data_IF_536573566253
#
_entry.id   IF_536573566253
#
_cell.length_a   1.000
_cell.length_b   1.000
_cell.length_c   1.000
_cell.angle_alpha   90.00
_cell.angle_beta   90.00
_cell.angle_gamma   90.00
#
_symmetry.space_group_name_H-M   'P 1'
#
loop_
_entity.id
_entity.type
_entity.pdbx_description
1 polymer ?
#
# COMPACT_ATOMS: atom_id res chain seq x y z
N UNK A 1 -4.94 -33.53 12.63
CA UNK A 1 -5.83 -32.67 13.11
C UNK A 1 -7.14 -32.69 12.52
N UNK A 2 -7.84 -32.36 13.20
CA UNK A 2 -9.65 -32.87 12.25
C UNK A 2 -9.65 -32.17 11.50
N UNK A 3 -10.02 -31.99 10.17
CA UNK A 3 -10.74 -30.73 8.77
C UNK A 3 -11.70 -29.95 9.58
N UNK A 4 -11.61 -28.92 10.02
CA UNK A 4 -12.36 -27.75 10.48
C UNK A 4 -13.40 -27.41 9.38
N UNK A 5 -14.90 -28.25 9.28
CA UNK A 5 -15.98 -27.80 8.27
C UNK A 5 -16.07 -26.35 8.50
N UNK A 6 -17.06 -25.77 7.30
CA UNK A 6 -17.06 -24.50 7.27
C UNK A 6 -17.87 -24.03 8.00
N UNK A 7 -18.24 -24.03 8.83
CA UNK A 7 -18.95 -23.44 9.84
C UNK A 7 -18.19 -23.21 11.12
N UNK A 8 -17.16 -24.28 11.32
CA UNK A 8 -15.81 -24.28 12.72
C UNK A 8 -15.20 -23.20 12.08
N UNK A 9 -14.67 -23.29 10.59
CA UNK A 9 -13.58 -22.16 10.22
C UNK A 9 -14.26 -20.91 9.96
N UNK A 10 -15.66 -20.77 10.13
CA UNK A 10 -16.29 -19.37 10.41
C UNK A 10 -16.05 -18.52 11.96
N UNK A 11 -16.36 -19.53 12.84
CA UNK A 11 -16.82 -19.39 14.36
C UNK A 11 -15.02 -19.03 14.34
N UNK A 12 -13.95 -20.05 13.91
CA UNK A 12 -12.36 -19.24 14.05
C UNK A 12 -12.12 -18.04 13.72
N UNK A 13 -12.44 -17.62 12.58
CA UNK A 13 -12.45 -16.17 11.74
C UNK A 13 -13.50 -15.49 13.04
N UNK A 14 -14.03 -15.58 13.77
CA UNK A 14 -14.93 -14.82 14.29
C UNK A 14 -14.73 -14.87 15.74
N UNK A 15 -14.06 -15.80 16.39
CA UNK A 15 -13.44 -15.58 17.53
C UNK A 15 -12.47 -15.29 17.24
N UNK A 16 -11.22 -15.45 16.42
CA UNK A 16 -9.96 -14.37 16.37
C UNK A 16 -10.60 -13.07 16.18
N UNK A 17 -11.31 -12.59 15.66
CA UNK A 17 -11.58 -11.10 15.53
C UNK A 17 -11.69 -10.37 16.73
N UNK A 18 -12.67 -11.15 17.30
CA UNK A 18 -13.56 -10.78 18.49
C UNK A 18 -12.24 -10.38 19.79
N UNK A 19 -11.68 -11.72 19.88
CA UNK A 19 -9.94 -11.49 20.59
C UNK A 19 -9.45 -10.44 20.47
N UNK A 20 -9.30 -9.88 19.15
CA UNK A 20 -8.64 -8.30 18.79
C UNK A 20 -9.20 -7.44 19.99
N UNK A 21 -10.77 -7.38 19.88
CA UNK A 21 -11.61 -6.47 20.56
C UNK A 21 -11.54 -6.47 21.40
N UNK A 22 -11.13 -7.18 22.55
CA UNK A 22 -11.50 -7.87 24.05
C UNK A 22 -10.45 -7.13 25.19
N UNK A 23 -10.58 -6.36 25.51
CA UNK A 23 -9.83 -5.69 26.43
C UNK A 23 -9.41 -6.47 27.49
N UNK A 24 -10.19 -7.16 27.73
CA UNK A 24 -9.35 -8.31 29.24
C UNK A 24 -8.94 -9.56 28.37
N UNK A 25 -7.83 -9.72 28.32
CA UNK A 25 -7.30 -11.59 28.00
C UNK A 25 -7.43 -11.45 26.47
N UNK A 26 -8.44 -11.09 25.69
CA UNK A 26 -8.64 -11.91 24.45
C UNK A 26 -7.09 -11.49 23.34
N UNK A 27 -6.44 -10.15 23.57
CA UNK A 27 -5.31 -10.09 22.81
C UNK A 27 -4.06 -10.72 23.31
N UNK A 28 -4.07 -11.73 24.13
CA UNK A 28 -3.05 -12.65 24.62
C UNK A 28 -3.58 -14.12 24.05
N UNK A 29 -4.91 -14.05 23.90
CA UNK A 29 -5.27 -15.82 22.79
C UNK A 29 -5.02 -15.20 21.04
N UNK A 30 -5.45 -13.85 21.16
CA UNK A 30 -5.20 -13.16 19.34
C UNK A 30 -3.99 -14.21 18.44
N UNK A 31 -2.69 -14.24 19.12
CA UNK A 31 -2.28 -14.77 18.20
C UNK A 31 -2.07 -16.14 18.06
N UNK A 32 -2.26 -17.35 19.12
CA UNK A 32 -2.45 -18.31 19.03
C UNK A 32 -3.84 -18.95 18.03
N UNK A 33 -4.95 -17.91 17.60
CA UNK A 33 -6.24 -17.93 17.32
C UNK A 33 -5.93 -17.70 15.72
N UNK A 34 -5.43 -16.44 14.90
CA UNK A 34 -4.62 -16.28 14.05
C UNK A 34 -3.43 -17.69 13.32
N UNK A 35 -2.64 -18.14 14.23
CA UNK A 35 -1.88 -19.24 14.24
C UNK A 35 -2.78 -20.32 13.38
N UNK A 36 -3.72 -20.57 14.05
CA UNK A 36 -4.92 -21.78 13.76
C UNK A 36 -5.44 -21.27 12.20
N UNK A 37 -5.86 -20.11 12.38
CA UNK A 37 -6.76 -19.23 10.73
C UNK A 37 -5.56 -19.62 9.72
N UNK A 38 -4.38 -19.47 10.05
CA UNK A 38 -3.39 -19.56 8.83
C UNK A 38 -2.90 -21.36 8.76
N UNK A 39 -3.17 -21.72 9.58
CA UNK A 39 -3.03 -23.20 9.37
C UNK A 39 -3.86 -24.15 8.80
N UNK A 40 -4.95 -23.28 9.08
CA UNK A 40 -6.06 -23.99 8.87
C UNK A 40 -6.61 -23.69 7.17
N UNK A 41 -6.01 -22.49 6.86
CA UNK A 41 -6.51 -21.57 5.51
C UNK A 41 -7.88 -21.20 5.74
N UNK A 42 -8.73 -20.74 6.95
CA UNK A 42 -9.88 -20.81 7.28
C UNK A 42 -10.46 -19.75 6.71
N UNK A 43 -9.99 -18.42 5.77
CA UNK A 43 -10.53 -17.42 5.10
C UNK A 43 -11.12 -18.18 3.79
N UNK A 44 -10.21 -19.41 3.19
CA UNK A 44 -10.41 -19.70 1.70
C UNK A 44 -12.17 -20.24 1.67
N UNK A 45 -12.73 -20.48 2.03
CA UNK A 45 -14.34 -21.18 2.24
C UNK A 45 -14.63 -21.39 3.55
N UNK A 46 -15.59 -20.88 3.88
CA UNK A 46 -16.33 -21.00 5.63
C UNK A 46 -18.20 -20.38 5.24
N UNK A 47 -18.40 -21.03 6.01
CA UNK A 47 -20.31 -20.55 6.11
C UNK A 47 -20.29 -19.89 7.46
N UNK A 48 -21.04 -18.54 6.22
CA UNK A 48 -22.01 -17.18 7.58
C UNK A 48 -23.12 -17.21 7.46
N UNK A 49 -23.93 -18.13 8.42
CA UNK A 49 -25.43 -18.31 8.79
C UNK A 49 -26.01 -18.58 7.09
N UNK A 50 -26.63 -18.22 6.21
CA UNK A 50 -26.98 -19.15 5.07
C UNK A 50 -26.40 -18.72 4.28
N UNK A 51 -25.15 -18.13 3.82
CA UNK A 51 -23.95 -17.61 3.06
C UNK A 51 -22.73 -18.68 3.06
N UNK A 52 -22.06 -19.11 1.98
CA UNK A 52 -20.82 -19.42 2.11
C UNK A 52 -19.57 -18.03 1.38
N UNK A 53 -18.89 -17.84 1.98
CA UNK A 53 -17.96 -16.78 1.57
C UNK A 53 -16.65 -17.37 1.25
N UNK A 54 -16.42 -17.31 0.37
CA UNK A 54 -14.70 -17.75 -0.30
C UNK A 54 -13.58 -16.49 -0.39
N UNK A 55 -12.70 -16.43 0.10
CA UNK A 55 -11.49 -15.08 0.18
C UNK A 55 -10.19 -16.15 -0.61
N UNK A 56 -9.76 -15.24 -1.34
CA UNK A 56 -8.69 -15.84 -1.85
C UNK A 56 -6.89 -15.68 -1.44
N UNK A 57 -6.93 -14.93 -0.59
CA UNK A 57 -6.15 -14.67 0.48
C UNK A 57 -6.08 -14.24 2.25
N UNK A 58 -5.30 -14.45 2.92
CA UNK A 58 -5.71 -13.78 4.41
C UNK A 58 -5.70 -12.34 4.20
N UNK A 59 -4.75 -11.74 3.10
CA UNK A 59 -5.16 -10.25 3.80
C UNK A 59 -7.18 -9.71 3.24
N UNK A 60 -7.59 -10.88 2.33
CA UNK A 60 -8.91 -10.36 2.09
C UNK A 60 -9.51 -10.54 2.79
N UNK A 61 -9.00 -11.58 4.21
CA UNK A 61 -10.16 -11.70 5.72
C UNK A 61 -10.00 -10.62 6.56
N UNK A 62 -8.72 -9.79 6.15
CA UNK A 62 -8.55 -8.27 7.44
C UNK A 62 -8.85 -7.45 6.73
N UNK A 63 -9.11 -7.46 5.03
CA UNK A 63 -9.42 -5.99 5.05
C UNK A 63 -10.90 -6.40 4.36
N UNK A 64 -11.50 -6.98 4.18
CA UNK A 64 -13.33 -6.97 3.47
C UNK A 64 -13.86 -6.65 4.85
N UNK A 65 -14.92 -5.87 4.42
CA UNK A 65 -15.42 -5.53 5.40
C UNK A 65 -16.55 -6.23 6.31
N UNK A 66 -16.99 -6.05 7.57
CA UNK A 66 -17.33 -7.50 8.07
C UNK A 66 -18.35 -7.78 7.88
N UNK A 67 -18.85 -9.26 7.90
CA UNK A 67 -19.66 -10.11 7.40
C UNK A 67 -18.95 -11.11 6.21
N UNK A 68 -17.93 -10.58 4.79
CA UNK A 68 -16.79 -10.78 4.58
C UNK A 68 -15.59 -11.26 4.91
N UNK A 69 -15.03 -10.00 6.13
CA UNK A 69 -14.04 -9.99 6.57
C UNK A 69 -13.65 -9.51 7.77
N UNK A 70 -12.91 -8.79 8.16
CA UNK A 70 -12.60 -8.39 9.87
C UNK A 70 -12.63 -6.89 9.55
N UNK A 71 -12.79 -6.02 8.69
CA UNK A 71 -12.26 -4.88 8.39
C UNK A 71 -11.17 -4.06 8.98
N UNK A 72 -10.55 -4.62 9.12
CA UNK A 72 -8.91 -4.26 10.30
C UNK A 72 -8.07 -3.75 8.81
N UNK A 73 -6.90 -3.29 9.77
CA UNK A 73 -5.93 -2.71 8.87
C UNK A 73 -4.43 -3.73 9.06
N UNK A 74 -4.11 -4.63 8.35
CA UNK A 74 -2.94 -5.73 8.61
C UNK A 74 -1.72 -4.81 9.31
N UNK A 75 -1.25 -3.87 9.49
CA UNK A 75 -0.76 -3.01 10.01
C UNK A 75 -0.99 -3.38 11.30
N UNK A 76 -2.18 -3.47 11.69
CA UNK A 76 -2.73 -3.28 13.49
C UNK A 76 -2.49 -4.41 13.90
N UNK A 77 -3.06 -5.58 12.99
CA UNK A 77 -2.91 -7.23 13.21
C UNK A 77 -1.44 -7.62 13.52
N UNK A 78 -0.58 -6.89 12.39
CA UNK A 78 1.17 -7.33 12.69
C UNK A 78 1.38 -6.64 14.44
N UNK A 79 0.90 -5.28 14.56
CA UNK A 79 1.08 -4.79 15.84
C UNK A 79 0.62 -5.92 16.95
N UNK A 80 -0.28 -6.27 16.93
CA UNK A 80 -0.30 -7.37 18.48
C UNK A 80 -0.04 -8.29 18.16
N UNK A 81 0.49 -8.72 17.12
CA UNK A 81 1.33 -10.16 17.31
C UNK A 81 2.57 -10.09 16.94
N UNK A 82 3.92 -8.60 17.04
CA UNK A 82 4.39 -8.28 16.96
C UNK A 82 5.91 -9.15 18.12
N UNK A 83 5.02 -9.71 19.37
CA UNK A 83 5.50 -9.88 20.47
C UNK A 83 5.59 -11.52 20.48
N UNK A 84 4.87 -12.20 19.20
CA UNK A 84 5.34 -13.66 19.02
C UNK A 84 5.59 -13.77 17.86
N UNK A 85 6.65 -14.32 17.92
CA UNK A 85 7.64 -14.51 16.73
C UNK A 85 7.45 -15.39 15.61
N UNK A 86 6.39 -16.48 16.15
CA UNK A 86 5.80 -17.64 15.05
C UNK A 86 4.77 -17.04 14.86
N UNK A 87 4.04 -16.03 15.18
CA UNK A 87 2.73 -15.88 15.02
C UNK A 87 2.92 -14.67 13.53
N UNK A 88 3.81 -14.29 13.95
CA UNK A 88 4.36 -13.08 13.05
C UNK A 88 5.18 -13.63 11.59
N UNK A 89 6.21 -14.52 11.86
CA UNK A 89 6.47 -15.60 11.27
C UNK A 89 5.38 -16.06 10.03
N UNK A 90 4.17 -16.50 10.75
CA UNK A 90 3.46 -17.34 9.97
C UNK A 90 2.51 -15.90 9.12
N UNK A 91 2.14 -15.36 10.04
CA UNK A 91 1.67 -13.88 9.09
C UNK A 91 2.10 -13.65 7.96
N UNK A 92 3.63 -13.04 7.90
CA UNK A 92 4.41 -12.96 7.05
C UNK A 92 4.29 -13.34 5.81
N UNK A 93 4.68 -15.18 5.73
CA UNK A 93 4.38 -16.16 5.06
C UNK A 93 3.13 -16.13 4.24
N UNK A 94 2.18 -16.18 5.09
CA UNK A 94 0.78 -15.98 4.70
C UNK A 94 0.22 -14.61 3.83
N UNK A 95 0.81 -13.82 3.75
CA UNK A 95 0.84 -12.48 3.26
C UNK A 95 1.46 -12.41 2.10
N UNK A 96 2.30 -13.18 2.05
CA UNK A 96 3.03 -13.15 0.30
C UNK A 96 2.02 -13.93 -0.73
N UNK A 97 1.27 -14.53 -0.64
CA UNK A 97 0.81 -15.36 -1.67
C UNK A 97 -0.71 -14.15 -1.70
N UNK A 98 -0.42 -12.82 -2.80
CA UNK A 98 -1.59 -12.20 -2.83
C UNK A 98 -2.62 -12.36 -4.08
N UNK A 99 -3.07 -13.53 -4.50
CA UNK A 99 -3.62 -13.89 -5.63
C UNK A 99 -3.24 -13.28 -6.74
N UNK A 100 -4.01 -13.33 -8.02
CA UNK A 100 -3.60 -12.87 -9.59
C UNK A 100 -2.88 -11.23 -9.41
N UNK A 101 -3.06 -10.51 -8.38
CA UNK A 101 -2.45 -9.03 -8.83
C UNK A 101 -3.29 -8.41 -7.32
N UNK A 102 -2.71 -7.04 -6.52
CA UNK A 102 -1.29 -6.65 -6.14
C UNK A 102 -1.37 -5.09 -5.10
N UNK A 103 -2.96 -4.58 -5.27
CA UNK A 103 -3.14 -3.52 -5.42
C UNK A 103 -3.32 -3.68 -3.82
N UNK A 104 -2.49 -3.62 -2.93
CA UNK A 104 -2.33 -3.02 -1.32
C UNK A 104 -3.19 -3.11 -0.40
N UNK A 105 -3.38 -4.39 0.50
CA UNK A 105 -4.35 -4.32 1.43
C UNK A 105 -4.65 -3.72 2.62
N UNK A 106 -4.43 -2.16 2.18
CA UNK A 106 -4.58 -1.15 2.85
C UNK A 106 -5.58 -0.25 2.43
N UNK A 107 -6.76 0.18 2.75
CA UNK A 107 -7.50 1.14 2.73
C UNK A 107 -7.40 2.11 4.24
N UNK A 108 -5.69 2.64 4.37
CA UNK A 108 -5.70 3.78 4.85
C UNK A 108 -4.81 4.73 4.20
N UNK A 109 -5.38 5.93 4.81
CA UNK A 109 -5.38 7.45 4.15
C UNK A 109 -4.43 7.91 4.90
N UNK A 110 -2.85 7.32 4.65
CA UNK A 110 -1.76 7.48 5.23
C UNK A 110 -0.76 6.62 4.82
N UNK A 111 -0.50 6.52 4.05
CA UNK A 111 0.59 6.68 2.81
C UNK A 111 2.13 7.00 3.57
N UNK A 112 2.07 6.89 4.83
CA UNK A 112 3.91 7.40 4.84
C UNK A 112 4.40 6.01 3.98
N UNK A 113 4.64 6.68 2.48
CA UNK A 113 5.41 5.26 1.87
C UNK A 113 6.87 5.13 2.53
N UNK A 114 7.05 3.53 2.57
CA UNK A 114 8.11 3.17 2.86
C UNK A 114 9.18 4.14 2.08
N UNK A 115 9.65 5.53 2.62
CA UNK A 115 10.71 5.92 1.47
C UNK A 115 11.61 5.54 0.79
N UNK A 116 12.21 4.19 1.35
CA UNK A 116 13.19 3.67 0.87
C UNK A 116 12.66 3.18 -0.31
N UNK A 117 11.39 2.43 -0.16
CA UNK A 117 11.11 1.61 -1.81
C UNK A 117 11.03 2.58 -3.30
N UNK A 118 9.93 3.52 -2.84
CA UNK A 118 10.08 4.43 -3.69
C UNK A 118 11.65 4.94 -4.41
N UNK A 119 12.12 5.70 -3.52
CA UNK A 119 13.32 6.01 -4.08
C UNK A 119 14.30 5.15 -4.55
N UNK A 120 14.32 3.86 -3.89
CA UNK A 120 15.52 3.04 -4.59
C UNK A 120 14.85 2.82 -6.31
N UNK A 121 13.78 2.40 -6.40
CA UNK A 121 13.28 1.89 -7.61
C UNK A 121 12.97 3.38 -8.65
N UNK A 122 13.23 4.29 -7.59
CA UNK A 122 13.14 6.10 -8.92
C UNK A 122 14.85 5.86 -9.24
N UNK A 123 15.57 6.22 -8.33
CA UNK A 123 17.17 5.50 -8.56
C UNK A 123 17.57 4.20 -9.52
N UNK A 124 16.97 3.12 -9.40
CA UNK A 124 17.10 2.26 -10.34
C UNK A 124 16.90 2.83 -11.55
N UNK A 125 15.78 3.28 -12.09
CA UNK A 125 15.13 3.93 -13.24
C UNK A 125 15.64 4.70 -13.65
N UNK A 126 16.24 6.27 -12.93
CA UNK A 126 17.22 6.58 -13.15
C UNK A 126 17.84 6.68 -14.19
N UNK A 127 18.89 5.28 -13.51
CA UNK A 127 20.24 4.89 -14.25
C UNK A 127 19.91 4.10 -15.61
N UNK A 128 18.35 3.84 -15.67
CA UNK A 128 18.40 3.09 -16.70
C UNK A 128 18.04 3.91 -18.57
N UNK A 129 17.23 5.25 -17.76
CA UNK A 129 16.55 5.81 -18.55
C UNK A 129 16.87 7.20 -18.42
N UNK A 130 18.02 7.51 -17.89
CA UNK A 130 18.30 9.05 -17.80
C UNK A 130 19.72 9.19 -18.20
N UNK A 131 20.32 10.10 -19.03
CA UNK A 131 22.12 10.64 -19.36
C UNK A 131 23.16 10.52 -17.99
N UNK A 132 24.03 10.07 -18.39
CA UNK A 132 24.62 9.71 -17.62
C UNK A 132 25.29 11.10 -16.62
N UNK A 133 25.19 12.04 -16.83
CA UNK A 133 24.90 13.57 -16.41
C UNK A 133 23.94 13.65 -15.02
N UNK A 134 23.01 13.14 -15.72
CA UNK A 134 21.47 13.44 -14.30
C UNK A 134 22.04 11.87 -13.74
N UNK A 135 22.63 11.04 -13.93
CA UNK A 135 22.52 9.85 -12.66
C UNK A 135 23.56 10.17 -11.92
N UNK A 136 24.47 11.11 -13.04
CA UNK A 136 25.73 11.09 -11.22
C UNK A 136 25.02 12.52 -10.65
N UNK A 137 24.92 13.51 -11.26
CA UNK A 137 23.58 14.71 -10.10
C UNK A 137 22.81 13.96 -9.16
N UNK A 138 22.17 12.90 -9.76
CA UNK A 138 21.43 12.14 -8.23
C UNK A 138 21.64 11.51 -7.54
N UNK A 139 23.14 10.81 -7.66
CA UNK A 139 24.20 10.29 -6.73
C UNK A 139 24.53 11.09 -6.16
N UNK A 140 24.70 12.01 -6.23
CA UNK A 140 25.61 13.24 -5.73
C UNK A 140 24.36 13.99 -4.88
N UNK A 141 23.57 13.61 -4.72
CA UNK A 141 22.03 14.52 -3.89
C UNK A 141 22.03 15.72 -4.24
N UNK A 142 22.59 16.10 -5.55
CA UNK A 142 22.18 17.33 -6.40
C UNK A 142 20.79 17.21 -6.89
N UNK A 143 20.12 16.64 -7.19
CA UNK A 143 18.77 16.45 -7.69
C UNK A 143 18.38 15.08 -7.30
N UNK A 144 16.71 15.07 -6.97
CA UNK A 144 15.94 14.20 -6.58
C UNK A 144 15.76 13.05 -7.87
N UNK A 145 15.68 12.03 -7.17
CA UNK A 145 15.47 10.83 -8.48
C UNK A 145 14.60 11.05 -9.18
N UNK A 146 13.13 11.17 -8.73
CA UNK A 146 12.07 11.78 -9.05
C UNK A 146 12.06 13.22 -10.19
N UNK A 147 12.95 14.46 -9.65
CA UNK A 147 12.98 15.75 -10.16
C UNK A 147 14.00 15.19 -11.29
N UNK A 148 14.93 14.46 -11.34
CA UNK A 148 15.48 13.89 -13.04
C UNK A 148 15.05 12.54 -14.06
N UNK A 149 13.91 12.33 -13.22
CA UNK A 149 12.63 11.18 -14.09
C UNK A 149 11.79 12.47 -14.68
N UNK A 150 11.24 13.19 -14.31
CA UNK A 150 10.92 14.54 -14.92
C UNK A 150 11.83 15.45 -16.00
N UNK A 151 12.72 16.19 -15.31
CA UNK A 151 13.36 16.68 -16.33
C UNK A 151 13.96 15.94 -17.82
N UNK A 152 14.05 14.26 -17.44
CA UNK A 152 14.43 13.90 -19.06
C UNK A 152 13.54 13.31 -19.38
N UNK A 153 12.20 13.77 -19.41
CA UNK A 153 10.95 13.53 -20.25
C UNK A 153 10.30 12.19 -19.51
N UNK A 154 11.18 11.20 -18.82
CA UNK A 154 10.48 10.07 -18.60
C UNK A 154 9.34 9.77 -17.83
N UNK A 155 9.09 11.10 -16.99
CA UNK A 155 8.00 11.07 -15.92
C UNK A 155 7.05 11.87 -16.14
N UNK A 156 5.50 12.25 -16.22
CA UNK A 156 4.87 13.75 -16.56
C UNK A 156 4.83 13.67 -15.22
N UNK A 157 4.79 15.00 -14.68
CA UNK A 157 4.33 15.59 -13.50
C UNK A 157 3.26 15.89 -13.30
N UNK A 158 2.01 14.85 -12.86
CA UNK A 158 0.94 14.70 -12.80
C UNK A 158 -0.26 16.11 -11.86
N UNK A 159 0.99 16.99 -10.99
CA UNK A 159 0.59 17.51 -9.87
C UNK A 159 1.29 18.79 -10.20
N UNK A 160 1.04 20.05 -10.22
CA UNK A 160 2.05 21.58 -10.47
C UNK A 160 1.27 21.77 -9.38
N UNK A 161 1.96 22.69 -7.76
CA UNK A 161 0.82 23.33 -7.17
C UNK A 161 1.52 24.69 -7.67
N UNK A 162 0.31 25.14 -8.38
CA UNK A 162 0.67 27.10 -9.04
C UNK A 162 0.08 27.49 -7.83
N UNK A 163 0.96 28.96 -7.18
CA UNK A 163 0.76 30.09 -6.50
C UNK A 163 -0.11 30.68 -6.40
N UNK A 164 -1.42 31.42 -5.72
CA UNK A 164 -2.46 31.53 -5.97
C UNK A 164 -1.80 33.64 -6.66
N UNK A 165 -0.70 33.95 -6.34
CA UNK A 165 -0.44 35.21 -7.01
C UNK A 165 -0.06 34.83 -8.57
N UNK A 166 -0.38 35.76 -9.45
CA UNK A 166 -0.11 35.67 -10.89
C UNK A 166 1.66 35.74 -11.51
N UNK A 167 2.01 36.69 -10.79
CA UNK A 167 4.07 36.68 -10.83
C UNK A 167 4.06 35.52 -10.07
N UNK A 168 4.18 35.16 -9.32
CA UNK A 168 4.77 33.97 -8.57
C UNK A 168 4.45 32.39 -9.38
N UNK A 169 3.24 32.44 -10.17
CA UNK A 169 2.45 31.52 -10.95
C UNK A 169 3.03 31.44 -12.14
N UNK A 170 3.66 32.47 -12.67
CA UNK A 170 4.50 32.85 -14.11
C UNK A 170 6.00 32.29 -13.52
N UNK A 171 6.65 32.67 -12.91
CA UNK A 171 8.01 32.26 -12.48
C UNK A 171 7.86 31.35 -12.35
N UNK A 172 7.28 30.62 -11.71
CA UNK A 172 7.22 29.22 -10.92
C UNK A 172 6.88 28.25 -12.04
N UNK A 173 5.87 28.40 -13.55
CA UNK A 173 5.67 27.54 -14.67
C UNK A 173 7.32 27.68 -15.26
N UNK A 174 7.88 29.17 -15.47
CA UNK A 174 9.05 29.35 -16.21
C UNK A 174 10.10 28.51 -15.94
N UNK A 175 10.51 28.29 -14.37
CA UNK A 175 11.45 27.89 -13.74
C UNK A 175 11.37 26.03 -14.08
N UNK A 176 9.92 25.25 -14.17
CA UNK A 176 9.68 24.23 -14.28
C UNK A 176 10.00 23.77 -15.59
N UNK A 177 9.37 24.47 -16.47
CA UNK A 177 8.80 24.25 -17.75
C UNK A 177 9.42 24.89 -18.77
N UNK A 178 10.41 26.17 -18.92
CA UNK A 178 10.97 27.07 -19.34
C UNK A 178 10.34 27.95 -19.70
N UNK A 179 10.95 28.98 -20.89
CA UNK A 179 10.40 30.28 -21.54
C UNK A 179 9.20 29.59 -22.44
N UNK A 180 9.71 28.56 -23.35
CA UNK A 180 8.78 27.66 -24.61
C UNK A 180 7.58 27.42 -23.94
N UNK A 181 7.45 27.15 -23.03
CA UNK A 181 6.41 26.68 -22.37
C UNK A 181 5.14 27.66 -22.12
N UNK A 182 5.79 28.68 -21.58
CA UNK A 182 4.83 30.03 -21.26
C UNK A 182 4.66 30.81 -22.38
N UNK A 183 5.24 30.48 -23.37
CA UNK A 183 5.06 31.36 -24.97
C UNK A 183 4.06 30.36 -25.11
N UNK A 184 4.02 29.61 -25.56
CA UNK A 184 2.94 28.44 -25.91
C UNK A 184 1.42 28.77 -24.70
N UNK A 185 1.36 28.96 -23.55
CA UNK A 185 0.28 28.70 -23.15
C UNK A 185 -0.44 29.85 -23.14
N UNK A 186 0.86 31.69 -23.26
CA UNK A 186 -0.18 32.67 -23.70
C UNK A 186 -0.40 32.68 -25.27
N UNK A 187 0.09 31.94 -25.89
CA UNK A 187 -0.74 32.03 -27.43
C UNK A 187 -1.86 30.99 -27.59
N UNK A 188 -1.99 29.80 -26.29
CA UNK A 188 -3.20 29.31 -26.48
C UNK A 188 -4.60 30.21 -25.48
N UNK A 189 -3.98 31.17 -24.52
CA UNK A 189 -4.92 31.85 -24.09
C UNK A 189 -5.39 33.32 -25.01
N UNK A 190 -4.49 33.34 -25.63
CA UNK A 190 -4.77 34.83 -26.47
C UNK A 190 -5.63 34.37 -27.93
N UNK A 191 -5.43 32.91 -28.04
CA UNK A 191 -6.39 32.47 -29.46
C UNK A 191 -7.56 31.22 -29.03
N UNK A 192 -8.11 32.38 -28.69
CA UNK A 192 -9.78 32.05 -28.81
C UNK A 192 -10.39 33.64 -29.05
#
# INVERSE_FOLDING_TARGET
>A
MDELNEIERAQLCQSTIESLYEATGGLRQFPSLLKKVIATRAWERRKVGRKVIELKSLCELIVSQPVHGWGEDPSKVEAVIRDDPEALAAFREAMKHQGERTDLCTNGTEVKSVTGQTRAYSIARVQRECDPETVAAVMAGQVSPNAALVRAGVRENRQVYIPRDPAGAVAKLRRQFGDEFIRAMREAMDGR
#
